data_IF_402071352004
#
_entry.id   IF_402071352004
#
_cell.length_a   1.000
_cell.length_b   1.000
_cell.length_c   1.000
_cell.angle_alpha   90.00
_cell.angle_beta   90.00
_cell.angle_gamma   90.00
#
_symmetry.space_group_name_H-M   'P 1'
#
loop_
_entity.id
_entity.type
_entity.pdbx_description
1 polymer ?
#
# COMPACT_ATOMS: atom_id res chain seq x y z
N UNK A 1 8.07 -3.40 -13.34
CA UNK A 1 7.20 -4.66 -12.36
C UNK A 1 5.97 -4.21 -12.51
N UNK A 2 5.26 -4.91 -12.95
CA UNK A 2 3.46 -4.79 -12.86
C UNK A 2 3.16 -5.22 -11.93
N UNK A 3 1.65 -4.79 -11.05
CA UNK A 3 1.15 -5.39 -10.15
C UNK A 3 -0.03 -5.87 -10.42
N UNK A 4 -0.33 -7.03 -10.27
CA UNK A 4 -1.07 -8.11 -10.88
C UNK A 4 -3.05 -7.67 -11.44
N UNK A 5 -2.75 -7.78 -12.52
CA UNK A 5 -4.54 -7.34 -12.58
C UNK A 5 -5.68 -7.93 -11.96
N UNK A 6 -5.14 -8.86 -11.16
CA UNK A 6 -6.16 -10.05 -10.34
C UNK A 6 -5.83 -9.41 -8.76
N UNK A 7 -6.99 -9.10 -7.86
CA UNK A 7 -6.94 -8.31 -6.89
C UNK A 7 -6.57 -7.08 -6.87
N UNK A 8 -6.24 -6.71 -7.94
CA UNK A 8 -5.87 -4.87 -7.76
C UNK A 8 -6.97 -4.24 -7.80
N UNK A 9 -6.90 -3.21 -7.46
CA UNK A 9 -8.02 -2.08 -7.41
C UNK A 9 -7.60 -1.17 -8.44
N UNK A 10 -8.79 -0.78 -9.39
CA UNK A 10 -8.04 0.41 -10.43
C UNK A 10 -8.92 1.64 -9.51
N UNK A 11 -7.99 3.01 -9.23
CA UNK A 11 -8.59 4.47 -8.87
C UNK A 11 -8.15 5.51 -9.78
N UNK A 12 -8.54 6.73 -10.22
CA UNK A 12 -7.99 7.73 -10.82
C UNK A 12 -7.63 9.07 -10.00
N UNK A 13 -6.51 9.27 -9.88
CA UNK A 13 -6.02 10.21 -8.69
C UNK A 13 -5.23 10.99 -10.00
N UNK A 14 -6.23 12.47 -9.75
CA UNK A 14 -5.95 13.83 -10.82
C UNK A 14 -5.61 13.76 -12.45
N UNK A 15 -6.77 12.69 -12.89
CA UNK A 15 -6.81 12.62 -14.44
C UNK A 15 -5.87 11.22 -14.46
N UNK A 16 -5.24 10.36 -13.89
CA UNK A 16 -4.51 9.73 -13.99
C UNK A 16 -4.72 8.25 -13.15
N UNK A 17 -5.01 7.12 -14.01
CA UNK A 17 -5.25 6.09 -13.89
C UNK A 17 -4.17 5.13 -12.77
N UNK A 18 -4.70 4.80 -12.22
CA UNK A 18 -3.60 4.08 -10.82
C UNK A 18 -4.70 2.50 -10.69
N UNK A 19 -3.79 1.60 -10.66
CA UNK A 19 -3.81 0.39 -9.71
C UNK A 19 -2.99 -0.10 -8.50
N UNK A 20 -4.35 -0.04 -7.39
CA UNK A 20 -3.40 -0.62 -5.77
C UNK A 20 -3.75 -2.09 -5.50
N UNK A 21 -2.73 -2.20 -4.83
CA UNK A 21 -3.04 -3.62 -4.33
C UNK A 21 -2.64 -4.05 -2.48
N UNK A 22 -3.16 -4.66 -2.06
CA UNK A 22 -2.76 -5.20 -0.48
C UNK A 22 -2.69 -6.49 -0.96
N UNK A 23 -1.61 -7.54 -0.36
CA UNK A 23 -1.58 -8.93 -0.40
C UNK A 23 -2.48 -9.07 0.33
N UNK A 24 -2.76 -10.52 -0.36
CA UNK A 24 -4.29 -11.07 0.03
C UNK A 24 -4.11 -11.88 1.46
N UNK A 25 -3.15 -12.56 1.59
CA UNK A 25 -2.38 -12.82 2.88
C UNK A 25 -1.19 -12.36 3.48
N UNK A 26 -1.12 -12.18 4.57
CA UNK A 26 0.27 -11.73 5.30
C UNK A 26 1.39 -12.26 5.17
N UNK A 27 2.46 -11.60 4.78
CA UNK A 27 3.84 -12.40 5.10
C UNK A 27 3.95 -13.16 6.51
N UNK A 28 4.55 -14.28 6.30
CA UNK A 28 4.77 -14.29 7.48
C UNK A 28 5.25 -13.41 8.77
N UNK A 29 6.31 -12.67 8.51
CA UNK A 29 6.34 -11.64 9.38
C UNK A 29 5.11 -10.37 10.26
N UNK A 30 3.79 -10.65 8.57
CA UNK A 30 3.16 -9.12 8.87
C UNK A 30 1.90 -10.30 10.33
N UNK A 31 2.09 -12.03 9.98
CA UNK A 31 1.08 -12.40 10.79
C UNK A 31 1.51 -12.69 12.08
N UNK A 32 2.79 -13.40 12.40
CA UNK A 32 3.08 -13.56 13.47
C UNK A 32 4.04 -12.83 14.29
N UNK A 33 4.74 -11.30 13.95
CA UNK A 33 5.43 -10.26 14.70
C UNK A 33 4.29 -8.74 14.24
N UNK A 34 3.54 -8.66 14.05
CA UNK A 34 2.40 -7.82 13.58
C UNK A 34 2.34 -6.33 14.33
N UNK A 35 2.90 -6.54 15.56
CA UNK A 35 3.66 -5.23 16.31
C UNK A 35 4.90 -4.64 15.65
N UNK A 36 5.62 -5.03 14.46
CA UNK A 36 6.75 -4.34 14.13
C UNK A 36 6.31 -4.44 12.71
N UNK A 37 5.54 -4.92 12.43
CA UNK A 37 5.56 -5.78 10.91
C UNK A 37 4.24 -4.89 9.93
N UNK A 38 3.99 -3.04 9.34
CA UNK A 38 3.40 -2.58 8.98
C UNK A 38 2.41 -3.16 7.55
N UNK A 39 1.37 -2.99 8.17
CA UNK A 39 0.71 -3.38 6.39
C UNK A 39 1.26 -2.13 5.29
N UNK A 40 1.17 -3.02 4.21
CA UNK A 40 1.99 -2.20 2.80
C UNK A 40 0.90 -2.67 1.89
N UNK A 41 0.86 -1.74 0.48
CA UNK A 41 0.16 -1.80 0.10
C UNK A 41 1.45 -1.30 -1.34
N UNK A 42 0.75 -1.69 -2.21
CA UNK A 42 1.61 -1.38 -3.76
C UNK A 42 0.94 -0.46 -4.76
N UNK A 43 1.01 0.52 -5.50
CA UNK A 43 0.26 1.21 -6.51
C UNK A 43 1.22 1.10 -7.70
N UNK A 44 0.51 1.12 -8.64
CA UNK A 44 1.39 1.21 -9.96
C UNK A 44 0.34 1.85 -10.95
N UNK A 45 1.33 2.75 -11.72
CA UNK A 45 0.01 3.11 -12.92
C UNK A 45 -0.80 1.81 -13.80
N UNK A 46 -1.58 2.12 -14.77
CA UNK A 46 -1.94 1.29 -16.23
C UNK A 46 -0.76 1.07 -17.31
N UNK A 47 0.38 1.77 -16.94
CA UNK A 47 1.60 2.20 -18.19
C UNK A 47 2.02 0.48 -17.79
N UNK A 48 2.70 -0.14 -19.08
CA UNK A 48 3.24 -1.37 -18.60
C UNK A 48 4.82 -0.93 -18.18
N UNK A 49 5.55 0.67 -18.74
CA UNK A 49 6.51 0.97 -18.39
C UNK A 49 6.61 1.62 -16.70
N UNK A 50 5.94 1.79 -15.81
CA UNK A 50 5.15 2.56 -15.02
C UNK A 50 6.52 1.78 -13.84
N UNK A 51 6.48 3.13 -13.17
CA UNK A 51 7.15 2.69 -11.46
C UNK A 51 5.92 2.24 -10.53
N UNK A 52 6.67 1.33 -9.47
CA UNK A 52 5.84 0.79 -8.61
C UNK A 52 6.01 1.96 -7.40
N UNK A 53 4.66 2.45 -6.36
CA UNK A 53 4.84 3.01 -5.16
C UNK A 53 5.08 1.90 -4.38
N UNK A 54 5.31 2.21 -3.13
CA UNK A 54 5.23 0.66 -2.22
C UNK A 54 5.03 1.46 -0.70
N UNK A 55 3.80 1.75 -0.32
CA UNK A 55 3.64 2.26 1.06
C UNK A 55 3.06 1.50 2.08
N UNK A 56 4.27 2.31 2.74
CA UNK A 56 4.15 1.24 4.40
C UNK A 56 3.22 2.09 5.30
N UNK A 57 2.13 1.54 5.79
CA UNK A 57 1.44 2.06 7.22
C UNK A 57 2.63 2.34 8.21
N UNK A 58 1.77 2.70 9.77
CA UNK A 58 1.97 3.16 10.58
C UNK A 58 1.67 1.96 11.61
N UNK A 59 0.27 1.31 11.13
CA UNK A 59 -0.06 0.07 12.25
C UNK A 59 0.18 -1.26 11.14
N UNK A 60 -0.01 -2.36 11.66
CA UNK A 60 -0.34 -3.54 11.08
C UNK A 60 -1.19 -3.88 10.46
N UNK A 61 -1.52 -5.12 10.06
CA UNK A 61 -2.82 -5.99 8.81
C UNK A 61 -4.01 -6.39 10.11
N UNK A 62 -5.19 -6.31 10.07
CA UNK A 62 -6.08 -6.98 10.88
C UNK A 62 -5.99 -8.33 11.12
N UNK A 63 -5.55 -9.04 10.05
CA UNK A 63 -5.14 -10.30 9.75
C UNK A 63 -4.36 -11.30 10.80
N UNK A 64 -3.38 -9.85 11.80
CA UNK A 64 -1.88 -10.49 12.39
C UNK A 64 -2.74 -11.18 13.72
N UNK A 65 -1.57 -11.92 14.25
CA UNK A 65 -1.57 -13.16 15.37
C UNK A 65 -1.92 -12.01 16.93
N UNK A 66 -1.77 -11.09 16.85
CA UNK A 66 -1.97 -9.79 17.80
C UNK A 66 -3.17 -9.09 17.79
N UNK A 67 -4.13 -9.24 16.85
CA UNK A 67 -5.44 -8.78 16.67
C UNK A 67 -6.24 -9.46 17.61
N UNK A 68 -6.29 -9.13 18.84
CA UNK A 68 -7.29 -10.33 19.72
C UNK A 68 -8.57 -9.60 20.57
N UNK A 69 -9.74 -9.62 20.44
CA UNK A 69 -10.99 -8.93 20.67
C UNK A 69 -10.52 -8.46 22.51
N UNK A 70 -9.55 -8.69 23.16
CA UNK A 70 -9.55 -7.99 24.42
C UNK A 70 -7.65 -7.68 23.92
N UNK A 71 -7.40 -6.61 24.35
CA UNK A 71 -5.98 -6.04 24.23
C UNK A 71 -5.47 -5.80 23.15
N UNK A 72 -5.80 -6.33 21.58
CA UNK A 72 -5.68 -6.12 20.35
C UNK A 72 -4.66 -4.79 20.23
N UNK A 73 -3.54 -4.83 19.41
CA UNK A 73 -2.87 -3.30 18.76
C UNK A 73 -4.01 -2.78 17.73
N UNK A 74 -3.90 -1.44 17.67
CA UNK A 74 -4.70 -0.39 17.02
C UNK A 74 -3.96 -1.37 15.13
N UNK A 75 -5.05 -1.08 14.13
CA UNK A 75 -4.67 -1.73 12.64
C UNK A 75 -5.34 -0.71 12.05
N UNK A 76 -3.98 -0.68 10.97
CA UNK A 76 -4.44 0.03 9.91
C UNK A 76 -5.67 -0.71 9.01
N UNK A 77 -6.54 0.11 8.38
CA UNK A 77 -7.19 -0.06 6.88
C UNK A 77 -7.10 0.73 5.99
N UNK A 78 -7.05 0.43 4.31
CA UNK A 78 -6.10 1.37 3.29
C UNK A 78 -7.60 1.14 2.50
N UNK A 79 -7.99 2.67 2.89
CA UNK A 79 -9.34 3.07 2.19
C UNK A 79 -8.41 4.18 0.29
N UNK A 80 -9.72 3.84 -0.15
CA UNK A 80 -8.84 4.70 -1.85
C UNK A 80 -8.66 6.14 -1.48
N UNK A 81 -9.10 6.63 -0.62
CA UNK A 81 -8.96 7.98 -0.22
C UNK A 81 -7.32 7.79 0.26
N UNK A 82 -7.45 7.13 1.20
CA UNK A 82 -5.94 6.84 1.93
C UNK A 82 -4.86 6.69 0.96
N UNK A 83 -4.89 5.80 -0.43
CA UNK A 83 -4.24 5.81 -1.53
C UNK A 83 -3.96 6.86 -2.11
N UNK A 84 -5.12 7.52 -2.53
CA UNK A 84 -5.44 8.95 -3.07
C UNK A 84 -4.05 10.14 -2.60
N UNK A 85 -4.20 10.08 -1.73
CA UNK A 85 -3.49 10.72 -0.88
C UNK A 85 -1.86 10.26 -0.47
N UNK A 86 -1.93 9.00 -0.89
CA UNK A 86 -0.63 8.58 -0.26
C UNK A 86 0.16 8.97 -2.12
N UNK A 87 -0.45 8.68 -2.99
CA UNK A 87 -0.32 8.89 -4.19
C UNK A 87 -0.06 10.51 -4.58
N UNK A 88 -0.34 11.52 -4.20
CA UNK A 88 -0.46 12.67 -4.29
C UNK A 88 0.88 13.14 -3.24
N UNK A 89 0.89 12.61 -2.26
CA UNK A 89 2.15 12.53 -1.41
C UNK A 89 3.63 12.16 -1.93
N UNK A 90 3.57 11.42 -2.76
CA UNK A 90 4.73 10.30 -3.63
C UNK A 90 5.11 11.12 -4.54
N UNK A 91 4.45 11.56 -5.24
CA UNK A 91 4.28 12.87 -6.47
C UNK A 91 5.53 13.98 -6.13
N UNK A 92 4.13 14.35 -4.96
CA UNK A 92 5.11 15.70 -4.17
C UNK A 92 6.63 15.17 -3.64
N UNK A 93 6.60 14.27 -3.41
CA UNK A 93 8.07 13.46 -2.84
C UNK A 93 9.40 13.06 -4.06
N UNK A 94 9.05 13.15 -5.61
CA UNK A 94 9.47 12.91 -6.44
C UNK A 94 9.10 11.08 -7.21
N UNK A 95 8.34 10.73 -6.53
CA UNK A 95 7.55 9.44 -7.53
C UNK A 95 7.41 10.06 -8.64
N UNK A 96 7.90 9.38 -9.82
CA UNK A 96 8.16 9.62 -10.77
C UNK A 96 7.03 8.63 -11.47
N UNK A 97 5.95 7.94 -11.81
CA UNK A 97 5.30 6.91 -12.03
C UNK A 97 5.72 6.48 -13.59
N UNK A 98 5.71 7.55 -14.63
CA UNK A 98 6.53 7.19 -15.72
C UNK A 98 7.18 6.91 -15.73
N UNK A 99 8.55 6.68 -14.86
CA UNK A 99 9.74 6.46 -14.53
C UNK A 99 9.58 4.61 -13.97
N UNK A 100 10.60 4.00 -14.79
CA UNK A 100 10.25 2.44 -14.05
C UNK A 100 10.82 2.31 -12.68
N UNK A 101 11.11 1.47 -12.12
CA UNK A 101 11.56 1.57 -10.68
C UNK A 101 10.58 1.41 -9.39
N UNK A 102 11.26 1.32 -8.21
CA UNK A 102 10.76 0.99 -7.33
C UNK A 102 10.56 2.42 -6.26
N UNK A 103 9.55 3.47 -5.54
CA UNK A 103 9.73 4.52 -5.03
C UNK A 103 8.70 3.68 -3.73
N UNK A 104 8.93 4.40 -2.49
CA UNK A 104 9.02 4.11 -0.96
C UNK A 104 8.98 5.03 -0.60
N UNK A 105 7.32 4.90 0.13
CA UNK A 105 6.88 6.10 1.53
C UNK A 105 6.21 5.32 2.66
N UNK A 106 6.76 6.19 3.76
CA UNK A 106 6.06 5.63 4.97
C UNK A 106 4.66 6.58 5.74
N UNK A 107 3.76 5.85 5.52
CA UNK A 107 2.48 6.66 5.60
C UNK A 107 1.77 6.84 7.63
N UNK A 108 1.68 8.30 7.70
CA UNK A 108 0.76 8.07 8.54
C UNK A 108 -0.64 8.24 9.08
N UNK A 109 -1.61 7.67 9.49
CA UNK A 109 -2.90 8.11 9.15
C UNK A 109 -3.78 8.97 10.18
#
# INVERSE_FOLDING_TARGET
MAIPFKGSRRIVVDGTAYRWRIRRKPTRIQADYGCGSPLTFAVAPESPRGGTLHVSMDQPRHDNAFNQPRGGIPCSTVTPDTVARAIRRALAEGWQPERGGTFAIRWQA
#
